data_IF_232993143963
#
_entry.id   IF_232993143963
#
_cell.length_a   1.000
_cell.length_b   1.000
_cell.length_c   1.000
_cell.angle_alpha   90.00
_cell.angle_beta   90.00
_cell.angle_gamma   90.00
#
_symmetry.space_group_name_H-M   'P 1'
#
loop_
_entity.id
_entity.type
_entity.pdbx_description
1 polymer ?
#
# COMPACT_ATOMS: atom_id res chain seq x y z
N UNK A 1 8.38 4.62 -8.87
CA UNK A 1 8.15 3.29 -9.15
C UNK A 1 8.63 3.45 -10.74
N UNK A 2 9.33 2.96 -11.47
CA UNK A 2 9.67 3.29 -13.59
C UNK A 2 10.42 4.69 -13.62
N UNK A 3 11.19 5.34 -12.50
CA UNK A 3 11.39 7.07 -12.22
C UNK A 3 10.14 7.86 -12.40
N UNK A 4 9.35 7.31 -11.87
CA UNK A 4 7.91 8.06 -11.22
C UNK A 4 7.83 8.40 -9.73
N UNK A 5 7.31 9.26 -9.14
CA UNK A 5 7.11 9.70 -7.35
C UNK A 5 6.09 9.38 -7.30
N UNK A 6 6.28 8.50 -6.39
CA UNK A 6 4.73 8.06 -5.81
C UNK A 6 4.47 8.53 -4.87
N UNK A 7 2.89 8.69 -3.81
CA UNK A 7 2.77 8.62 -2.43
C UNK A 7 1.53 7.49 -2.54
N UNK A 8 1.86 6.86 -1.02
CA UNK A 8 1.34 5.80 -0.65
C UNK A 8 0.68 6.67 0.61
N UNK A 9 -1.11 6.03 0.91
CA UNK A 9 -1.58 7.22 1.42
C UNK A 9 -2.24 5.82 2.62
N UNK A 10 -1.66 5.58 3.65
CA UNK A 10 -2.52 4.66 4.32
C UNK A 10 -3.74 5.30 5.36
N UNK A 11 -5.14 4.35 4.74
CA UNK A 11 -6.13 4.67 5.78
C UNK A 11 -6.44 3.68 6.84
N UNK A 12 -6.23 4.54 7.56
CA UNK A 12 -5.68 3.63 8.81
C UNK A 12 -7.51 2.16 9.33
N UNK A 13 -8.09 3.14 9.61
CA UNK A 13 -9.75 2.61 10.04
C UNK A 13 -10.39 1.86 8.95
N UNK A 14 -10.02 2.43 8.01
CA UNK A 14 -10.76 1.17 6.75
C UNK A 14 -9.95 0.53 5.68
N UNK A 15 -8.91 0.53 6.35
CA UNK A 15 -7.96 -1.09 6.33
C UNK A 15 -6.74 -0.77 4.35
N UNK A 16 -7.33 0.49 3.89
CA UNK A 16 -6.91 0.37 2.71
C UNK A 16 -5.89 1.36 2.36
N UNK A 17 -4.96 1.64 1.10
CA UNK A 17 -4.15 2.26 1.05
C UNK A 17 -4.84 3.28 -0.31
N UNK A 18 -4.07 4.64 -0.72
CA UNK A 18 -4.19 5.20 -1.29
C UNK A 18 -3.42 5.60 -2.54
N UNK A 19 -3.10 5.10 -3.47
CA UNK A 19 -1.95 5.61 -4.90
C UNK A 19 -2.46 6.85 -5.18
N UNK A 20 -1.13 7.91 -5.22
CA UNK A 20 -1.20 8.78 -6.06
C UNK A 20 0.37 8.83 -7.12
N UNK A 21 -0.15 9.76 -8.00
CA UNK A 21 1.40 9.54 -9.05
C UNK A 21 1.83 11.25 -8.76
N UNK A 22 2.82 11.60 -8.13
CA UNK A 22 3.74 12.79 -7.62
C UNK A 22 4.50 13.30 -8.38
N UNK A 23 4.18 13.05 -9.87
CA UNK A 23 4.75 13.95 -11.24
C UNK A 23 4.97 15.39 -11.26
N UNK A 24 3.77 15.94 -11.10
CA UNK A 24 3.68 16.92 -10.20
C UNK A 24 3.15 16.72 -8.81
N UNK A 25 3.47 17.36 -8.28
CA UNK A 25 3.73 17.58 -6.76
C UNK A 25 2.55 18.42 -5.90
N UNK A 26 2.22 19.66 -7.08
CA UNK A 26 1.20 20.14 -6.80
C UNK A 26 -0.05 19.91 -7.41
N UNK A 27 -0.25 18.54 -7.98
CA UNK A 27 -1.20 18.61 -8.58
C UNK A 27 -1.45 17.31 -8.88
N UNK A 28 -1.30 16.31 -7.27
CA UNK A 28 -1.05 14.92 -7.64
C UNK A 28 -2.58 13.98 -8.48
N UNK A 29 -2.00 12.98 -8.89
CA UNK A 29 -3.05 12.06 -10.17
C UNK A 29 -3.57 10.71 -9.08
N UNK A 30 -4.71 10.84 -9.01
CA UNK A 30 -5.28 9.28 -8.14
C UNK A 30 -4.49 8.10 -9.63
N UNK A 31 -4.25 7.18 -9.11
CA UNK A 31 -4.08 6.06 -9.65
C UNK A 31 -4.65 5.05 -8.85
N UNK A 32 -4.58 4.37 -7.86
CA UNK A 32 -5.42 3.03 -7.39
C UNK A 32 -5.69 3.52 -5.82
N UNK A 33 -6.52 2.18 -5.36
CA UNK A 33 -6.50 2.02 -4.04
C UNK A 33 -6.53 0.23 -3.57
N UNK A 34 -5.20 0.35 -2.75
CA UNK A 34 -4.89 -1.25 -2.41
C UNK A 34 -6.16 -1.89 -1.17
N UNK A 35 -6.47 -2.69 -1.53
CA UNK A 35 -7.03 -2.93 -0.21
C UNK A 35 -7.26 -4.54 -0.10
N UNK A 36 -6.86 -5.59 0.70
CA UNK A 36 -7.70 -6.78 1.16
C UNK A 36 -8.73 -6.35 1.77
N UNK A 37 -9.21 -5.82 2.85
CA UNK A 37 -10.21 -5.38 3.35
C UNK A 37 -11.78 -5.85 2.85
N UNK A 38 -12.20 -6.88 3.82
CA UNK A 38 -13.03 -7.32 3.62
C UNK A 38 -14.42 -6.31 4.49
N UNK A 39 -15.26 -6.23 3.49
CA UNK A 39 -16.49 -5.54 4.61
C UNK A 39 -17.41 -6.27 5.57
N UNK A 40 -18.16 -5.79 6.21
CA UNK A 40 -18.98 -7.23 7.26
C UNK A 40 -18.72 -8.00 7.85
N UNK A 41 -16.94 -8.03 8.05
CA UNK A 41 -17.11 -9.32 8.93
C UNK A 41 -15.97 -8.59 10.31
N UNK A 42 -15.65 -9.28 10.83
CA UNK A 42 -14.91 -8.81 12.47
C UNK A 42 -14.07 -8.88 11.64
N UNK A 43 -13.15 -7.71 12.29
CA UNK A 43 -11.79 -7.22 11.96
C UNK A 43 -10.86 -8.38 11.65
N UNK A 44 -10.42 -9.63 12.65
CA UNK A 44 -9.80 -11.20 12.53
C UNK A 44 -9.93 -11.33 11.18
N UNK A 45 -11.40 -11.30 10.69
CA UNK A 45 -12.01 -12.29 9.24
C UNK A 45 -11.61 -11.23 7.82
N UNK A 46 -11.43 -10.10 8.52
CA UNK A 46 -11.79 -8.69 7.47
C UNK A 46 -10.50 -8.71 6.87
N UNK A 47 -9.31 -9.53 6.75
CA UNK A 47 -7.83 -9.42 6.31
C UNK A 47 -7.02 -8.20 6.71
N UNK A 48 -6.54 -7.38 6.08
CA UNK A 48 -5.59 -6.25 6.21
C UNK A 48 -6.34 -4.77 7.06
N UNK A 49 -6.19 -4.62 7.99
CA UNK A 49 -6.86 -3.75 8.16
C UNK A 49 -5.25 -3.01 9.78
N UNK A 50 -5.87 -1.47 9.34
CA UNK A 50 -4.84 -0.21 10.47
C UNK A 50 -3.67 -0.59 9.79
N UNK A 51 -3.28 -0.14 8.19
CA UNK A 51 -1.64 -0.03 7.96
C UNK A 51 -0.91 0.84 8.43
N UNK A 52 0.08 0.86 9.16
CA UNK A 52 0.56 1.45 10.12
C UNK A 52 2.36 1.99 9.37
N UNK A 53 2.50 1.00 9.28
CA UNK A 53 4.41 1.32 8.61
C UNK A 53 3.80 0.60 7.41
N UNK A 54 4.75 1.52 6.66
CA UNK A 54 5.24 1.20 5.30
C UNK A 54 6.92 1.04 5.50
N UNK A 55 7.12 0.39 4.44
CA UNK A 55 8.62 0.68 3.73
C UNK A 55 8.43 -0.03 2.54
N UNK A 56 9.59 0.42 1.16
CA UNK A 56 9.39 0.51 -0.28
C UNK A 56 11.13 -0.39 -0.63
N UNK A 57 10.70 -1.03 -1.32
CA UNK A 57 11.81 -1.89 -1.93
C UNK A 57 11.82 -1.49 -3.28
N UNK A 58 12.82 -0.65 -4.02
CA UNK A 58 12.89 -0.70 -5.40
C UNK A 58 12.69 -1.94 -6.24
N UNK A 59 12.91 -1.58 -7.58
CA UNK A 59 12.89 -2.31 -8.20
C UNK A 59 14.37 -3.24 -8.39
N UNK A 60 15.64 -2.54 -8.42
CA UNK A 60 16.78 -3.00 -8.24
C UNK A 60 17.33 -3.48 -6.88
N UNK A 61 16.71 -3.37 -5.91
CA UNK A 61 16.66 -3.85 -4.71
C UNK A 61 15.65 -5.26 -4.31
N UNK A 62 14.72 -5.50 -5.36
CA UNK A 62 13.99 -6.50 -5.62
C UNK A 62 13.96 -7.71 -5.89
N UNK A 63 13.99 -9.01 -5.07
CA UNK A 63 14.28 -10.37 -5.95
C UNK A 63 13.38 -10.62 -7.01
N UNK A 64 12.45 -10.07 -6.89
CA UNK A 64 11.54 -10.19 -8.27
C UNK A 64 11.84 -8.92 -9.84
N UNK A 65 12.54 -8.37 -8.88
CA UNK A 65 12.72 -7.45 -10.52
C UNK A 65 11.86 -6.37 -10.23
N UNK A 66 10.82 -6.54 -9.76
CA UNK A 66 9.59 -5.34 -9.31
C UNK A 66 9.97 -4.44 -8.28
N UNK A 67 8.77 -3.37 -8.19
CA UNK A 67 9.10 -2.46 -7.02
C UNK A 67 8.07 -2.98 -5.88
N UNK A 68 8.35 -3.36 -4.87
CA UNK A 68 7.59 -3.59 -3.73
C UNK A 68 6.71 -2.67 -2.82
N UNK A 69 5.77 -2.60 -2.16
CA UNK A 69 5.22 -1.67 -1.05
C UNK A 69 5.19 -2.99 0.14
N UNK A 70 6.22 -2.40 1.28
CA UNK A 70 5.34 -3.91 2.66
C UNK A 70 4.62 -2.59 3.72
N UNK A 71 3.83 -3.51 4.46
CA UNK A 71 2.75 -2.37 5.15
C UNK A 71 2.47 -3.58 6.06
N UNK A 72 2.74 -2.93 7.29
CA UNK A 72 2.18 -3.54 8.48
C UNK A 72 1.05 -3.20 8.63
N UNK A 73 -0.02 -4.51 9.46
CA UNK A 73 -1.34 -4.13 9.57
C UNK A 73 -1.38 -4.12 10.88
N UNK A 74 -1.50 -3.49 12.21
CA UNK A 74 -1.93 -3.36 13.80
C UNK A 74 -2.72 -4.02 14.20
N UNK A 75 -3.99 -3.77 13.81
CA UNK A 75 -5.21 -4.57 13.68
C UNK A 75 -5.21 -6.26 13.63
N UNK A 76 -5.47 -6.26 12.60
CA UNK A 76 -5.17 -7.53 11.65
C UNK A 76 -3.66 -8.63 12.40
N UNK A 77 -2.61 -8.11 12.28
CA UNK A 77 -1.79 -8.29 12.90
C UNK A 77 -0.85 -9.08 11.67
N UNK A 78 -0.99 -8.57 10.30
CA UNK A 78 -0.25 -9.07 9.19
C UNK A 78 0.53 -8.36 8.45
N UNK A 79 1.18 -8.56 7.96
CA UNK A 79 2.40 -8.15 6.78
C UNK A 79 1.51 -8.32 5.63
N UNK A 80 1.86 -7.13 4.62
CA UNK A 80 1.25 -7.60 3.34
C UNK A 80 2.14 -6.94 2.59
N UNK A 81 2.47 -7.66 1.43
CA UNK A 81 3.58 -7.12 0.23
C UNK A 81 2.95 -6.91 -1.09
N UNK A 82 2.68 -5.98 -1.69
CA UNK A 82 2.41 -5.61 -3.15
C UNK A 82 3.45 -5.25 -3.96
N UNK A 83 3.27 -5.88 -5.03
CA UNK A 83 4.21 -5.53 -5.99
C UNK A 83 3.82 -4.75 -7.08
N UNK A 84 4.47 -4.06 -7.67
CA UNK A 84 4.08 -2.79 -9.24
C UNK A 84 4.80 -3.45 -10.30
N UNK A 85 4.54 -3.60 -11.64
CA UNK A 85 5.36 -3.39 -12.52
C UNK A 85 5.32 -2.14 -13.81
#
# INVERSE_FOLDING_TARGET
INGVLYAFIGLERVGGVMVYDLTDPTAPEYVTYLSSTRINLSPRAAGDISPEGFDFVSAENSPTGNALLIIGHEVSGTVTVWEFQ
#
